data_IF_939315827873
#
_entry.id   IF_939315827873
#
_cell.length_a   1.000
_cell.length_b   1.000
_cell.length_c   1.000
_cell.angle_alpha   90.00
_cell.angle_beta   90.00
_cell.angle_gamma   90.00
#
_symmetry.space_group_name_H-M   'P 1'
#
loop_
_entity.id
_entity.type
_entity.pdbx_description
1 polymer ?
#
# COMPACT_ATOMS: atom_id res chain seq x y z
N UNK A 1 -17.45 80.67 26.55
CA UNK A 1 -17.48 80.43 25.19
C UNK A 1 -16.62 78.93 25.36
N UNK A 2 -17.41 77.83 25.62
CA UNK A 2 -18.18 76.67 24.47
C UNK A 2 -17.11 75.49 24.87
N UNK A 3 -17.53 74.51 25.19
CA UNK A 3 -19.06 73.74 24.73
C UNK A 3 -18.83 72.86 23.06
N UNK A 4 -19.23 71.85 23.81
CA UNK A 4 -18.62 70.53 22.50
C UNK A 4 -18.64 69.37 23.24
N UNK A 5 -19.17 67.90 23.38
CA UNK A 5 -20.52 67.90 23.26
C UNK A 5 -20.47 66.45 22.30
N UNK A 6 -20.86 65.13 23.32
CA UNK A 6 -20.61 63.83 22.92
C UNK A 6 -21.62 63.71 21.74
N UNK A 7 -21.14 62.29 20.71
CA UNK A 7 -22.34 61.89 20.39
C UNK A 7 -21.71 61.02 20.07
N UNK A 8 -22.20 59.68 19.18
CA UNK A 8 -23.46 58.73 19.64
C UNK A 8 -23.24 57.69 19.98
N UNK A 9 -24.08 57.03 20.84
CA UNK A 9 -24.36 55.36 20.99
C UNK A 9 -24.80 54.85 19.75
N UNK A 10 -24.71 53.73 19.70
CA UNK A 10 -25.78 52.59 19.54
C UNK A 10 -25.28 50.89 19.36
N UNK A 11 -26.01 50.70 20.23
CA UNK A 11 -26.01 49.15 20.59
C UNK A 11 -26.43 48.32 19.84
N UNK A 12 -26.24 47.06 19.15
CA UNK A 12 -26.98 46.07 18.78
C UNK A 12 -26.14 44.89 18.74
N UNK A 13 -25.91 43.65 19.63
CA UNK A 13 -25.68 42.24 18.84
C UNK A 13 -25.72 41.24 20.03
N UNK A 14 -27.01 40.62 18.64
CA UNK A 14 -26.98 39.15 19.40
C UNK A 14 -26.78 37.90 18.08
N UNK A 15 -25.95 37.28 17.81
CA UNK A 15 -25.97 36.04 17.42
C UNK A 15 -24.80 35.30 17.69
N UNK A 16 -25.14 33.97 18.54
CA UNK A 16 -24.31 32.91 18.89
C UNK A 16 -24.51 31.84 17.99
N UNK A 17 -23.45 30.78 17.20
CA UNK A 17 -23.32 30.22 17.90
C UNK A 17 -21.55 29.50 17.40
N UNK A 18 -21.25 28.33 18.42
CA UNK A 18 -20.50 27.05 18.40
C UNK A 18 -19.08 27.18 17.01
N UNK A 19 -18.03 27.52 17.30
CA UNK A 19 -16.58 26.77 16.82
C UNK A 19 -16.10 26.06 17.51
N UNK A 20 -16.14 25.26 18.29
CA UNK A 20 -15.51 24.31 19.08
C UNK A 20 -15.64 23.19 17.96
N UNK A 21 -14.46 23.05 17.12
CA UNK A 21 -14.46 22.03 16.05
C UNK A 21 -13.33 22.01 15.74
N UNK A 22 -12.31 21.35 15.94
CA UNK A 22 -11.52 20.26 15.09
C UNK A 22 -9.67 20.58 15.22
N UNK A 23 -9.26 20.84 16.45
CA UNK A 23 -8.31 20.92 16.78
C UNK A 23 -7.38 19.67 17.67
N UNK A 24 -8.69 18.68 17.69
CA UNK A 24 -7.21 17.63 18.26
C UNK A 24 -7.79 16.31 17.35
N UNK A 25 -7.30 15.77 16.65
CA UNK A 25 -7.29 14.17 16.38
C UNK A 25 -6.07 14.37 14.81
N UNK A 26 -4.46 15.06 15.72
CA UNK A 26 -3.37 14.47 14.73
C UNK A 26 -2.90 13.52 16.34
N UNK A 27 -3.96 12.37 16.44
CA UNK A 27 -3.49 11.89 17.17
C UNK A 27 -2.79 10.57 17.14
N UNK A 28 -1.43 10.83 17.07
CA UNK A 28 -0.49 9.51 16.92
C UNK A 28 -0.85 8.50 16.40
N UNK A 29 -0.70 8.39 14.79
CA UNK A 29 0.24 7.24 14.17
C UNK A 29 1.08 7.02 14.66
N UNK A 30 1.35 5.64 15.59
CA UNK A 30 2.48 4.96 15.73
C UNK A 30 3.57 4.74 14.49
N UNK A 31 4.97 5.54 14.71
CA UNK A 31 5.81 5.40 13.83
C UNK A 31 5.99 3.88 13.08
N UNK A 32 4.97 3.60 12.61
CA UNK A 32 4.67 2.27 11.99
C UNK A 32 3.94 1.47 11.67
N UNK A 33 2.36 2.52 11.40
CA UNK A 33 1.22 2.29 11.02
C UNK A 33 1.32 2.08 9.63
N UNK A 34 -0.02 0.75 9.15
CA UNK A 34 0.00 0.49 7.66
C UNK A 34 -1.06 1.93 7.37
N UNK A 35 -0.10 2.42 5.99
CA UNK A 35 -0.77 3.20 5.31
C UNK A 35 -1.87 2.74 4.43
N UNK A 36 -2.08 1.69 4.06
CA UNK A 36 -3.13 1.37 3.85
C UNK A 36 -3.90 -0.01 3.62
N UNK A 37 -5.27 -0.49 3.27
CA UNK A 37 -5.26 -1.44 3.36
C UNK A 37 -4.90 -2.80 2.82
N UNK A 38 -4.67 -3.62 3.55
CA UNK A 38 -4.28 -5.01 2.27
C UNK A 38 -4.73 -4.83 1.19
N UNK A 39 -4.10 -5.32 -0.03
CA UNK A 39 -4.51 -5.31 -0.97
C UNK A 39 -5.52 -7.02 -1.22
N UNK A 40 -6.42 -6.79 -2.05
CA UNK A 40 -6.88 -7.83 -2.43
C UNK A 40 -5.37 -8.21 -3.92
N UNK A 41 -6.15 -9.28 -4.16
CA UNK A 41 -4.97 -10.47 -5.32
C UNK A 41 -5.75 -10.06 -6.57
N UNK A 42 -6.62 -9.10 -7.01
CA UNK A 42 -7.11 -8.68 -7.92
C UNK A 42 -5.80 -7.53 -9.17
N UNK A 43 -6.15 -7.21 -10.38
CA UNK A 43 -5.07 -6.05 -10.50
C UNK A 43 -5.41 -4.56 -10.40
N UNK A 44 -7.05 -4.63 -10.05
CA UNK A 44 -7.87 -3.24 -9.93
C UNK A 44 -7.21 -2.84 -9.02
N UNK A 45 -7.71 -3.61 -7.50
CA UNK A 45 -7.35 -3.47 -6.00
C UNK A 45 -5.57 -3.55 -5.96
N UNK A 46 -4.80 -3.76 -6.72
CA UNK A 46 -3.55 -3.53 -6.85
C UNK A 46 -2.99 -2.32 -6.94
N UNK A 47 -3.48 -1.86 -8.66
CA UNK A 47 -3.56 -0.56 -8.63
C UNK A 47 -4.01 0.36 -7.86
N UNK A 48 -5.36 0.31 -6.93
CA UNK A 48 -5.37 1.22 -6.17
C UNK A 48 -4.59 1.14 -5.20
N UNK A 49 -4.02 0.02 -4.98
CA UNK A 49 -2.82 0.47 -3.66
C UNK A 49 -2.06 1.10 -4.03
N UNK A 50 -0.96 0.92 -4.88
CA UNK A 50 0.49 1.21 -5.55
C UNK A 50 0.04 2.93 -5.55
N UNK A 51 -1.48 3.40 -6.20
CA UNK A 51 -1.71 4.93 -6.30
C UNK A 51 -1.30 5.34 -4.76
N UNK A 52 -1.81 4.86 -3.81
CA UNK A 52 -1.52 5.76 -2.34
C UNK A 52 -0.12 5.31 -2.29
N UNK A 53 0.60 3.95 -2.13
CA UNK A 53 1.70 3.85 -1.49
C UNK A 53 3.21 3.89 -2.03
N UNK A 54 2.89 3.66 -3.75
CA UNK A 54 4.24 4.17 -4.75
C UNK A 54 3.83 4.04 -5.89
N UNK A 55 3.10 5.26 -6.03
CA UNK A 55 2.80 5.73 -7.21
C UNK A 55 4.12 5.66 -8.74
N UNK A 56 5.21 5.95 -8.42
CA UNK A 56 6.07 5.74 -9.21
C UNK A 56 6.24 4.06 -9.83
N UNK A 57 5.40 3.47 -9.47
CA UNK A 57 5.61 1.79 -9.74
C UNK A 57 4.42 1.77 -10.46
N UNK A 58 3.33 2.26 -10.86
CA UNK A 58 2.21 2.29 -11.71
C UNK A 58 2.91 1.42 -13.46
N UNK A 59 4.04 2.26 -13.69
CA UNK A 59 4.26 1.87 -15.30
C UNK A 59 4.45 0.64 -15.33
N UNK A 60 5.25 0.35 -14.27
CA UNK A 60 5.84 -0.87 -14.11
C UNK A 60 5.14 -1.88 -13.90
N UNK A 61 4.09 -1.75 -12.88
CA UNK A 61 3.24 -2.63 -12.96
C UNK A 61 1.94 -3.01 -14.20
N UNK A 62 1.39 -1.60 -14.59
CA UNK A 62 0.81 -2.03 -15.85
C UNK A 62 1.69 -2.84 -17.03
N UNK A 63 3.19 -2.32 -17.62
CA UNK A 63 4.20 -3.57 -18.22
C UNK A 63 3.85 -4.84 -18.02
N UNK A 64 3.97 -5.21 -16.89
CA UNK A 64 3.94 -6.52 -16.15
C UNK A 64 2.89 -7.07 -16.44
N UNK A 65 1.77 -6.22 -16.12
CA UNK A 65 0.36 -7.09 -16.62
C UNK A 65 0.16 -7.27 -17.95
N UNK A 66 1.07 -6.20 -18.71
CA UNK A 66 0.69 -7.02 -20.06
C UNK A 66 1.03 -8.27 -20.72
N UNK A 67 2.55 -8.13 -20.05
CA UNK A 67 3.49 -9.15 -20.17
C UNK A 67 2.82 -10.27 -19.96
N UNK A 68 2.15 -10.36 -18.60
CA UNK A 68 1.54 -11.41 -17.77
C UNK A 68 0.69 -12.10 -18.95
N UNK A 69 -0.23 -11.10 -19.53
CA UNK A 69 -1.70 -11.44 -20.30
C UNK A 69 -0.85 -12.31 -21.54
N UNK A 70 0.07 -11.55 -22.16
CA UNK A 70 0.75 -12.02 -23.48
C UNK A 70 1.39 -13.80 -23.32
N UNK A 71 2.04 -13.88 -22.17
CA UNK A 71 2.68 -15.16 -22.06
C UNK A 71 1.60 -15.96 -21.64
N UNK A 72 0.27 -15.97 -21.01
CA UNK A 72 -0.67 -16.51 -20.49
C UNK A 72 -1.56 -16.89 -22.18
N UNK A 73 -1.54 -16.25 -22.85
CA UNK A 73 -2.09 -16.75 -24.14
C UNK A 73 -1.58 -17.00 -24.57
N UNK A 74 -0.14 -17.10 -25.20
CA UNK A 74 1.30 -17.81 -25.64
C UNK A 74 1.23 -19.15 -24.99
N UNK A 75 1.23 -19.54 -23.85
CA UNK A 75 1.55 -20.70 -22.95
C UNK A 75 0.00 -21.46 -23.13
N UNK A 76 -1.48 -20.99 -23.07
CA UNK A 76 -2.31 -21.44 -22.48
C UNK A 76 -2.62 -21.49 -21.08
N UNK A 77 -1.57 -20.94 -20.34
CA UNK A 77 -1.67 -21.18 -18.74
C UNK A 77 -1.94 -19.85 -17.80
N UNK A 78 -2.88 -19.89 -16.84
CA UNK A 78 -2.65 -18.78 -15.87
C UNK A 78 -1.69 -18.33 -14.85
N UNK A 79 -0.75 -19.55 -15.31
CA UNK A 79 0.30 -19.34 -14.10
C UNK A 79 1.44 -17.83 -14.42
N UNK A 80 1.32 -17.38 -15.22
CA UNK A 80 1.86 -15.72 -15.43
C UNK A 80 1.04 -14.83 -14.89
N UNK A 81 0.00 -14.73 -14.92
CA UNK A 81 -1.06 -14.24 -14.33
C UNK A 81 -1.20 -14.10 -12.51
N UNK A 82 -1.10 -15.20 -12.79
CA UNK A 82 -1.27 -15.80 -10.86
C UNK A 82 0.40 -15.10 -10.21
N UNK A 83 1.70 -15.31 -11.04
CA UNK A 83 2.71 -14.75 -10.45
C UNK A 83 2.53 -13.55 -10.33
N UNK A 84 2.03 -12.38 -11.64
CA UNK A 84 2.25 -11.18 -11.34
C UNK A 84 1.19 -10.75 -9.99
N UNK A 85 0.17 -11.48 -10.09
CA UNK A 85 -0.72 -10.92 -8.66
C UNK A 85 -0.10 -11.13 -7.60
N UNK A 86 0.82 -12.10 -7.27
CA UNK A 86 1.44 -12.51 -6.10
C UNK A 86 2.70 -11.10 -5.79
N UNK A 87 3.24 -11.20 -7.18
CA UNK A 87 4.56 -10.35 -7.06
C UNK A 87 4.29 -8.70 -6.66
N UNK A 88 2.92 -8.54 -7.14
CA UNK A 88 2.56 -7.07 -7.04
C UNK A 88 1.82 -7.51 -5.30
N UNK A 89 0.87 -8.32 -4.81
CA UNK A 89 0.91 -8.20 -3.55
C UNK A 89 1.98 -8.04 -2.46
N UNK A 90 3.23 -8.67 -2.52
CA UNK A 90 4.07 -8.92 -1.81
C UNK A 90 4.72 -7.10 -1.93
N UNK A 91 5.03 -6.86 -3.29
CA UNK A 91 5.27 -5.17 -3.02
C UNK A 91 4.51 -4.08 -2.37
N UNK A 92 3.11 -4.29 -2.94
CA UNK A 92 2.15 -3.35 -1.84
C UNK A 92 2.24 -3.69 -0.12
N UNK A 93 2.52 -4.78 -0.32
CA UNK A 93 2.44 -5.30 1.49
C UNK A 93 3.82 -5.05 2.41
N UNK A 94 4.69 -5.24 1.59
CA UNK A 94 5.95 -3.97 1.73
C UNK A 94 5.44 -2.73 2.20
N UNK A 95 5.37 -2.14 1.19
CA UNK A 95 5.25 -0.61 0.81
C UNK A 95 3.88 -0.11 2.02
N UNK A 96 3.25 -0.82 2.16
CA UNK A 96 2.32 -0.29 3.09
C UNK A 96 2.49 0.16 4.28
N UNK A 97 3.54 -0.91 4.87
CA UNK A 97 4.09 -0.67 6.21
C UNK A 97 4.97 0.24 6.15
N UNK A 98 5.43 1.38 5.92
CA UNK A 98 6.35 2.45 6.04
C UNK A 98 7.79 1.60 6.69
N UNK A 99 7.83 1.28 7.83
CA UNK A 99 8.99 0.90 8.25
C UNK A 99 9.67 -0.37 7.62
N UNK A 100 9.25 -1.75 7.03
CA UNK A 100 9.06 -2.83 6.13
C UNK A 100 9.77 -1.92 5.33
N UNK A 101 9.41 -0.96 4.03
CA UNK A 101 9.67 -0.29 3.10
C UNK A 101 10.93 0.48 3.30
N UNK A 102 11.30 0.97 4.52
CA UNK A 102 12.38 1.39 4.70
C UNK A 102 13.57 0.53 5.14
N UNK A 103 13.71 -0.27 5.89
CA UNK A 103 14.47 -1.76 5.68
C UNK A 103 14.89 -2.47 4.06
N UNK A 104 13.96 -2.64 3.66
CA UNK A 104 13.86 -2.86 2.19
C UNK A 104 14.76 -1.53 1.67
N UNK A 105 14.76 -0.53 1.21
CA UNK A 105 15.82 0.54 0.44
C UNK A 105 16.49 0.40 1.02
N UNK A 106 16.77 0.27 2.40
CA UNK A 106 18.19 0.47 3.23
C UNK A 106 19.16 -1.00 2.54
N UNK A 107 18.91 -2.15 2.78
CA UNK A 107 19.00 -3.52 2.33
C UNK A 107 19.47 -3.22 0.36
N UNK A 108 18.57 -3.19 -0.09
CA UNK A 108 19.08 -2.85 -1.56
C UNK A 108 19.70 -1.71 -1.70
N UNK A 109 19.83 -0.72 -0.97
CA UNK A 109 20.99 0.32 -0.78
C UNK A 109 22.69 -0.50 -0.84
N UNK A 110 22.62 -0.76 -0.10
CA UNK A 110 23.74 -1.71 0.48
C UNK A 110 23.85 -2.63 -0.61
N UNK A 111 23.27 -3.70 -0.96
CA UNK A 111 23.61 -4.60 -2.35
C UNK A 111 24.09 -4.17 -3.41
N UNK A 112 23.69 -3.00 -3.56
CA UNK A 112 24.38 -1.87 -4.88
C UNK A 112 25.35 -1.45 -5.01
N UNK A 113 25.50 -1.24 -3.41
CA UNK A 113 27.01 -0.38 -3.09
C UNK A 113 28.36 -1.05 -2.26
N UNK A 114 27.97 -2.35 -2.12
CA UNK A 114 29.34 -3.18 -1.87
C UNK A 114 29.72 -4.02 -2.60
N UNK A 115 30.88 -4.53 -3.03
CA UNK A 115 31.31 -5.73 -3.59
C UNK A 115 30.37 -6.98 -3.17
N UNK A 116 29.96 -7.92 -3.82
CA UNK A 116 29.70 -9.50 -3.70
C UNK A 116 30.19 -10.05 -2.80
N UNK A 117 31.83 -10.39 -2.58
CA UNK A 117 32.23 -10.82 -2.02
C UNK A 117 32.11 -10.17 -0.31
N UNK A 118 31.75 -9.30 -0.10
CA UNK A 118 31.62 -8.68 1.42
C UNK A 118 30.52 -8.90 1.88
N UNK A 119 30.46 -9.46 3.28
CA UNK A 119 29.69 -10.26 3.93
C UNK A 119 28.19 -9.03 4.33
N UNK A 120 28.79 -7.59 3.62
CA UNK A 120 27.15 -7.30 4.52
C UNK A 120 26.76 -7.53 2.90
N UNK A 121 27.20 -7.55 1.72
CA UNK A 121 26.14 -7.83 0.31
C UNK A 121 25.19 -9.00 0.98
N UNK A 122 25.79 -10.07 1.30
CA UNK A 122 24.91 -11.25 2.05
C UNK A 122 24.02 -10.86 2.97
N UNK A 123 24.64 -10.17 3.70
CA UNK A 123 23.53 -9.97 5.09
C UNK A 123 22.38 -9.16 4.16
N UNK A 124 22.53 -8.24 3.51
CA UNK A 124 21.65 -7.16 2.76
C UNK A 124 20.47 -8.11 1.68
N UNK A 125 20.91 -9.43 0.99
CA UNK A 125 20.86 -9.80 0.11
C UNK A 125 19.73 -11.24 1.11
N UNK A 126 19.95 -11.18 2.11
CA UNK A 126 19.32 -11.96 3.11
C UNK A 126 18.12 -10.89 3.72
N UNK A 127 18.29 -10.06 3.71
CA UNK A 127 17.23 -8.95 4.76
C UNK A 127 16.09 -8.95 3.37
N UNK A 128 17.06 -8.60 2.11
CA UNK A 128 15.75 -8.66 1.51
C UNK A 128 14.83 -9.64 0.73
N UNK A 129 15.46 -10.86 0.83
CA UNK A 129 14.64 -12.15 0.96
C UNK A 129 13.87 -12.85 2.07
N UNK A 130 13.99 -12.01 3.06
CA UNK A 130 13.39 -12.24 4.74
C UNK A 130 12.01 -11.12 4.37
N UNK A 131 12.29 -10.34 4.19
CA UNK A 131 11.25 -9.35 4.14
C UNK A 131 10.16 -9.56 2.98
N UNK A 132 10.79 -10.22 1.87
CA UNK A 132 10.04 -10.95 0.85
C UNK A 132 8.84 -11.92 1.55
N UNK A 133 9.67 -13.01 1.87
CA UNK A 133 9.18 -14.20 2.72
C UNK A 133 7.73 -13.50 3.86
N UNK A 134 8.35 -12.68 4.97
CA UNK A 134 7.72 -12.03 5.51
C UNK A 134 6.33 -11.47 5.30
N UNK A 135 6.33 -10.70 4.15
CA UNK A 135 5.29 -10.03 3.51
C UNK A 135 4.50 -11.55 2.56
N UNK A 136 5.15 -11.93 2.00
CA UNK A 136 4.42 -13.81 1.59
C UNK A 136 3.47 -14.01 2.62
N UNK A 137 3.88 -14.58 3.84
CA UNK A 137 3.23 -15.13 4.97
C UNK A 137 2.24 -14.07 5.15
N UNK A 138 2.45 -13.00 5.84
CA UNK A 138 1.00 -11.60 6.26
C UNK A 138 0.22 -11.94 5.10
N UNK A 139 0.43 -12.32 3.71
CA UNK A 139 -0.36 -12.37 2.95
C UNK A 139 -1.62 -13.40 3.02
N UNK A 140 -0.71 -14.74 3.48
CA UNK A 140 -1.81 -15.65 3.68
C UNK A 140 -2.03 -16.28 4.73
N UNK A 141 -1.77 -15.00 5.81
CA UNK A 141 -2.81 -15.41 7.19
C UNK A 141 -4.03 -14.45 7.13
N UNK A 142 -4.01 -13.83 6.01
CA UNK A 142 -5.47 -12.80 5.55
C UNK A 142 -6.33 -13.81 5.80
N UNK A 143 -7.50 -13.33 5.94
CA UNK A 143 -8.83 -13.73 5.58
C UNK A 143 -9.20 -14.24 4.49
N UNK A 144 -8.29 -13.89 3.62
CA UNK A 144 -8.29 -14.01 2.29
C UNK A 144 -8.55 -16.06 2.37
N UNK A 145 -8.25 -16.83 3.26
CA UNK A 145 -7.83 -18.20 3.32
C UNK A 145 -9.31 -18.75 3.00
N UNK A 146 -10.53 -17.72 3.30
CA UNK A 146 -11.79 -18.35 2.99
C UNK A 146 -12.02 -18.37 1.02
N UNK A 147 -11.77 -17.69 0.83
CA UNK A 147 -11.68 -17.59 -1.32
C UNK A 147 -10.84 -18.77 -1.81
N UNK A 148 -9.93 -19.30 -1.05
CA UNK A 148 -9.72 -20.54 -1.31
C UNK A 148 -10.53 -21.55 -1.99
N UNK A 149 -12.06 -22.07 -0.89
CA UNK A 149 -13.22 -22.73 -1.16
C UNK A 149 -13.89 -22.00 -2.23
N UNK A 150 -13.69 -20.74 -2.62
CA UNK A 150 -14.38 -20.45 -4.42
C UNK A 150 -13.78 -21.06 -5.18
N UNK A 151 -11.94 -21.05 -5.14
CA UNK A 151 -11.61 -21.61 -6.41
C UNK A 151 -11.28 -22.76 -6.64
N UNK A 152 -11.92 -23.74 -5.26
CA UNK A 152 -12.28 -25.15 -5.39
C UNK A 152 -13.85 -25.18 -6.30
N UNK A 153 -14.23 -24.72 -6.04
CA UNK A 153 -15.72 -24.70 -6.54
C UNK A 153 -15.52 -23.98 -7.95
N UNK A 154 -14.96 -23.99 -8.79
CA UNK A 154 -14.38 -23.14 -10.78
C UNK A 154 -13.78 -24.33 -10.80
N UNK A 155 -13.05 -25.18 -10.30
CA UNK A 155 -12.47 -26.05 -10.63
C UNK A 155 -12.97 -27.42 -10.30
N UNK A 156 -13.80 -27.53 -9.45
CA UNK A 156 -15.24 -28.89 -9.64
C UNK A 156 -16.11 -28.71 -10.97
N UNK A 157 -15.99 -27.64 -11.28
CA UNK A 157 -17.11 -27.33 -12.15
C UNK A 157 -16.54 -27.74 -14.08
N UNK A 158 -15.32 -27.66 -14.24
CA UNK A 158 -14.48 -27.23 -15.07
C UNK A 158 -14.46 -29.28 -15.31
N UNK A 159 -14.43 -29.85 -14.29
CA UNK A 159 -14.08 -31.31 -14.16
C UNK A 159 -15.33 -32.23 -14.79
N UNK A 160 -16.87 -31.54 -14.91
CA UNK A 160 -18.02 -32.36 -14.32
C UNK A 160 -18.15 -32.14 -16.32
N UNK A 161 -17.80 -31.76 -16.96
CA UNK A 161 -17.97 -31.71 -18.69
C UNK A 161 -17.11 -32.39 -19.19
#
# INVERSE_FOLDING_TARGET
>A
MSGGGPARRRCAGPDRPIEEGTRMIAERAGSGACVAARPERTPGALRAALERVAPHRLGEMERQKDEAITLAARTGSLGPITRFLETWAVTVEIARIPATAARLRTAEHAARTVGHDDPAWREAMDEIRDLHAEALESLDRGPLSRDSLARDSFERVAADR
#
